data_IF_639976524686
#
_entry.id   IF_639976524686
#
_cell.length_a   1.000
_cell.length_b   1.000
_cell.length_c   1.000
_cell.angle_alpha   90.00
_cell.angle_beta   90.00
_cell.angle_gamma   90.00
#
_symmetry.space_group_name_H-M   'P 1'
#
loop_
_entity.id
_entity.type
_entity.pdbx_description
1 polymer ?
#
# COMPACT_ATOMS: atom_id res chain seq x y z
N UNK A 1 11.19 3.95 12.03
CA UNK A 1 10.72 4.35 10.28
C UNK A 1 9.29 4.76 10.38
N UNK A 2 9.40 6.13 9.72
CA UNK A 2 7.61 6.56 9.34
C UNK A 2 7.82 6.97 8.13
N UNK A 3 6.54 6.70 7.50
CA UNK A 3 6.08 6.96 5.94
C UNK A 3 5.42 8.43 5.84
N UNK A 4 5.93 9.40 4.86
CA UNK A 4 5.79 10.26 4.82
C UNK A 4 3.75 10.20 4.21
N UNK A 5 3.11 10.94 4.20
CA UNK A 5 2.19 10.39 3.61
C UNK A 5 2.06 11.46 2.27
N UNK A 6 1.73 10.60 1.20
CA UNK A 6 2.04 10.88 -0.51
C UNK A 6 0.64 12.10 0.01
N UNK A 7 0.89 13.35 -1.34
CA UNK A 7 -0.34 14.09 -2.42
C UNK A 7 -1.24 12.85 -2.55
N UNK A 8 -2.25 13.31 -2.37
CA UNK A 8 -3.40 12.62 -3.01
C UNK A 8 -3.58 12.26 -4.87
N UNK A 9 -3.09 11.37 -5.27
CA UNK A 9 -3.43 10.90 -6.50
C UNK A 9 -4.90 10.88 -7.33
N UNK A 10 -5.07 12.29 -7.33
CA UNK A 10 -6.38 12.67 -7.85
C UNK A 10 -6.98 12.38 -9.47
N UNK A 11 -5.75 12.07 -9.58
CA UNK A 11 -6.58 11.48 -11.20
C UNK A 11 -6.43 9.85 -11.23
N UNK A 12 -5.37 9.18 -10.87
CA UNK A 12 -5.55 7.91 -10.31
C UNK A 12 -7.09 7.86 -10.06
N UNK A 13 -7.52 8.79 -9.01
CA UNK A 13 -8.98 8.61 -8.13
C UNK A 13 -9.72 8.75 -9.09
N UNK A 14 -9.89 9.84 -9.78
CA UNK A 14 -10.72 9.67 -10.60
C UNK A 14 -10.99 9.09 -11.87
N UNK A 15 -9.96 8.47 -12.36
CA UNK A 15 -10.02 7.52 -13.79
C UNK A 15 -10.49 6.22 -13.13
N UNK A 16 -10.40 5.52 -11.93
CA UNK A 16 -10.72 4.47 -11.09
C UNK A 16 -12.44 5.05 -10.91
N UNK A 17 -12.57 5.60 -10.56
CA UNK A 17 -14.35 5.91 -10.35
C UNK A 17 -14.98 5.74 -11.22
N UNK A 18 -14.71 6.92 -12.78
CA UNK A 18 -15.21 6.59 -13.49
C UNK A 18 -15.52 5.32 -14.51
N UNK A 19 -14.22 4.46 -14.05
CA UNK A 19 -14.53 3.14 -14.43
C UNK A 19 -15.66 2.47 -13.94
N UNK A 20 -15.34 2.61 -12.26
CA UNK A 20 -16.72 1.75 -11.58
C UNK A 20 -18.16 1.85 -11.36
N UNK A 21 -18.05 3.59 -11.94
CA UNK A 21 -19.41 4.09 -12.60
C UNK A 21 -19.88 3.74 -14.05
N UNK A 22 -18.92 3.40 -14.87
CA UNK A 22 -19.02 3.03 -15.95
C UNK A 22 -19.24 1.31 -16.39
N UNK A 23 -17.92 0.40 -15.46
CA UNK A 23 -18.57 -1.12 -15.19
C UNK A 23 -17.93 -1.83 -14.02
N UNK A 24 -18.87 -1.56 -13.17
CA UNK A 24 -18.51 -2.31 -11.64
C UNK A 24 -18.21 -3.42 -11.44
N UNK A 25 -18.19 -4.43 -12.13
CA UNK A 25 -17.48 -5.18 -12.05
C UNK A 25 -16.09 -4.96 -12.91
N UNK A 26 -15.81 -4.10 -13.55
CA UNK A 26 -14.17 -4.13 -13.98
C UNK A 26 -13.47 -3.43 -12.86
N UNK A 27 -14.47 -1.86 -12.39
CA UNK A 27 -13.46 -1.28 -11.76
C UNK A 27 -13.34 -1.65 -9.89
N UNK A 28 -14.23 -2.62 -9.96
CA UNK A 28 -14.34 -3.76 -8.77
C UNK A 28 -12.93 -4.43 -9.04
N UNK A 29 -12.50 -4.73 -9.81
CA UNK A 29 -11.47 -6.00 -10.24
C UNK A 29 -9.98 -4.80 -10.22
N UNK A 30 -10.24 -3.90 -10.80
CA UNK A 30 -8.94 -3.09 -10.58
C UNK A 30 -8.54 -2.84 -9.32
N UNK A 31 -9.78 -2.13 -8.36
CA UNK A 31 -9.79 -1.96 -7.11
C UNK A 31 -9.07 -3.08 -6.00
N UNK A 32 -9.79 -4.38 -6.14
CA UNK A 32 -9.37 -5.99 -6.16
C UNK A 32 -7.85 -6.24 -6.36
N UNK A 33 -7.04 -5.70 -7.21
CA UNK A 33 -5.98 -6.50 -7.23
C UNK A 33 -5.03 -5.16 -7.08
N UNK A 34 -5.28 -3.99 -6.56
CA UNK A 34 -5.04 -2.56 -5.87
C UNK A 34 -3.63 -2.26 -6.18
N UNK A 35 -2.80 -2.68 -8.28
CA UNK A 35 -1.71 -2.10 -8.30
C UNK A 35 -2.22 -0.78 -8.75
N UNK A 36 -2.74 0.00 -9.37
CA UNK A 36 -3.37 1.08 -9.47
C UNK A 36 -2.84 2.38 -8.85
N UNK A 37 -2.71 2.18 -7.30
CA UNK A 37 -2.33 2.86 -5.99
C UNK A 37 -1.09 2.38 -5.64
N UNK A 38 -0.87 1.00 -5.69
CA UNK A 38 0.06 0.71 -4.96
C UNK A 38 1.45 0.95 -6.08
N UNK A 39 1.68 1.16 -7.03
CA UNK A 39 2.90 1.45 -7.90
C UNK A 39 3.40 2.87 -7.30
N UNK A 40 2.40 3.96 -7.04
CA UNK A 40 2.39 5.28 -7.08
C UNK A 40 2.97 5.47 -5.63
N UNK A 41 2.47 4.42 -4.97
CA UNK A 41 2.54 4.49 -3.23
C UNK A 41 4.02 3.69 -3.05
N UNK A 42 4.68 2.55 -4.19
CA UNK A 42 5.97 2.21 -4.09
C UNK A 42 6.83 3.33 -4.25
N UNK A 43 6.48 3.85 -5.17
CA UNK A 43 7.63 4.52 -6.15
C UNK A 43 8.14 5.79 -4.54
N UNK A 44 7.51 6.31 -3.33
CA UNK A 44 7.41 6.86 -2.68
C UNK A 44 8.51 6.19 -1.79
N UNK A 45 7.52 4.95 -1.16
CA UNK A 45 8.08 3.96 -0.13
C UNK A 45 9.04 2.86 -0.35
N UNK A 46 8.64 2.61 -1.33
CA UNK A 46 9.52 1.11 -1.49
C UNK A 46 11.16 1.09 -1.38
N UNK A 47 11.59 1.83 -1.36
CA UNK A 47 12.93 1.77 -0.94
C UNK A 47 13.38 1.70 0.41
N UNK A 48 12.56 2.57 1.34
CA UNK A 48 12.37 2.23 2.80
C UNK A 48 12.20 1.24 3.57
N UNK A 49 11.09 0.50 2.53
CA UNK A 49 9.78 -0.74 2.71
C UNK A 49 11.46 -1.99 2.18
N UNK A 50 12.11 -2.12 1.19
CA UNK A 50 12.85 -2.46 0.88
C UNK A 50 13.98 -2.95 1.64
N UNK A 51 14.45 -1.88 2.34
CA UNK A 51 15.55 -1.69 3.15
C UNK A 51 14.85 -2.26 4.49
N UNK A 52 13.71 -2.12 4.65
CA UNK A 52 13.47 -2.73 5.93
C UNK A 52 12.94 -4.60 5.72
N UNK A 53 13.03 -4.97 4.48
CA UNK A 53 12.70 -6.41 4.16
C UNK A 53 11.64 -6.42 4.01
N UNK A 54 10.92 -5.37 2.76
CA UNK A 54 9.88 -5.85 2.15
C UNK A 54 9.69 -5.46 1.35
N UNK A 55 9.67 -6.74 0.26
CA UNK A 55 9.76 -6.22 -1.28
C UNK A 55 8.65 -6.02 -1.90
N UNK A 56 8.50 -5.45 -2.64
CA UNK A 56 7.43 -5.11 -3.86
C UNK A 56 5.96 -5.82 -3.84
N UNK A 57 6.41 -7.78 -4.61
CA UNK A 57 5.65 -8.32 -4.12
C UNK A 57 4.79 -8.51 -2.85
N UNK A 58 5.22 -8.63 -1.75
CA UNK A 58 4.99 -8.90 -0.27
C UNK A 58 3.85 -7.27 -0.32
N UNK A 59 4.46 -6.05 -0.55
CA UNK A 59 3.85 -5.07 -0.08
C UNK A 59 2.45 -4.89 -1.28
N UNK A 60 2.42 -5.42 -2.46
CA UNK A 60 1.45 -5.55 -2.89
C UNK A 60 0.29 -6.96 -3.23
N UNK A 61 1.03 -7.84 -2.03
CA UNK A 61 -0.19 -8.92 -1.24
C UNK A 61 -0.87 -8.13 0.40
N UNK A 62 0.19 -7.35 0.67
CA UNK A 62 -0.59 -6.53 1.38
C UNK A 62 -1.75 -5.63 1.46
N UNK A 63 -0.66 -4.52 0.00
CA UNK A 63 -2.63 -3.81 -0.59
C UNK A 63 -3.70 -4.25 -1.16
N UNK A 64 -3.58 -5.47 -1.61
CA UNK A 64 -4.72 -6.64 -2.28
C UNK A 64 -5.46 -6.86 -0.61
N UNK A 65 -4.76 -6.70 0.51
CA UNK A 65 -5.44 -7.25 1.77
C UNK A 65 -6.41 -6.02 2.01
N UNK A 66 -6.15 -5.08 1.29
CA UNK A 66 -6.27 -3.61 2.29
C UNK A 66 -7.22 -2.80 0.73
N UNK A 67 -7.59 -3.88 0.06
CA UNK A 67 -8.68 -2.85 -1.30
C UNK A 67 -10.03 -2.70 -0.89
N UNK A 68 -10.52 -3.33 0.42
CA UNK A 68 -12.16 -2.49 0.45
C UNK A 68 -11.55 -0.99 1.19
N UNK A 69 -10.46 -0.62 1.50
CA UNK A 69 -10.12 0.56 1.99
C UNK A 69 -9.64 2.11 0.81
N UNK A 70 -9.06 1.07 0.08
CA UNK A 70 -8.58 1.96 -1.36
C UNK A 70 -10.38 1.88 -2.16
N UNK A 71 -11.23 1.46 -1.72
CA UNK A 71 -12.86 1.29 -2.46
C UNK A 71 -13.62 2.64 -2.05
N UNK A 72 -13.47 2.64 -0.46
CA UNK A 72 -14.22 3.57 0.44
C UNK A 72 -13.28 4.78 0.02
N UNK A 73 -12.05 5.04 -0.01
CA UNK A 73 -11.39 6.92 -1.05
C UNK A 73 -11.72 6.84 -1.99
N UNK A 74 -11.69 6.02 -3.20
CA UNK A 74 -12.62 5.71 -4.35
C UNK A 74 -13.89 6.49 -4.47
N UNK A 75 -14.47 6.05 -4.03
CA UNK A 75 -16.22 6.33 -3.60
C UNK A 75 -15.96 7.71 -2.75
N UNK A 76 -14.87 8.02 -1.77
CA UNK A 76 -15.19 9.49 -1.43
C UNK A 76 -15.58 8.98 -0.01
N UNK A 77 -15.72 7.57 0.74
CA UNK A 77 -16.44 7.76 2.15
C UNK A 77 -15.15 8.03 3.02
N UNK A 78 -13.45 7.70 2.46
CA UNK A 78 -12.35 7.91 3.09
C UNK A 78 -11.38 9.18 2.89
N UNK A 79 -11.63 9.91 3.51
CA UNK A 79 -9.78 10.95 3.05
C UNK A 79 -8.95 10.11 2.47
N UNK A 80 -8.03 10.63 1.85
CA UNK A 80 -6.95 9.77 1.43
C UNK A 80 -5.84 9.56 2.37
N UNK A 81 -5.58 10.58 3.32
CA UNK A 81 -4.68 10.72 4.11
C UNK A 81 -5.05 10.02 5.63
N UNK A 82 -5.68 9.67 5.96
CA UNK A 82 -6.48 7.98 6.68
C UNK A 82 -5.96 6.97 5.90
N UNK A 83 -6.29 7.03 4.88
CA UNK A 83 -6.34 5.92 3.93
C UNK A 83 -4.91 5.10 3.49
N UNK A 84 -4.38 6.29 3.31
CA UNK A 84 -2.88 6.40 3.02
C UNK A 84 -1.45 5.67 4.66
N UNK A 85 -1.90 6.65 5.86
CA UNK A 85 -1.69 5.95 7.11
C UNK A 85 -2.36 4.83 7.29
N UNK A 86 -3.29 4.52 7.18
CA UNK A 86 -4.17 2.87 7.59
C UNK A 86 -3.20 1.57 6.80
N UNK A 87 -2.93 2.24 5.37
CA UNK A 87 -1.64 1.20 4.85
C UNK A 87 -0.62 1.43 5.68
N UNK A 88 0.12 2.70 5.44
CA UNK A 88 1.03 2.58 5.89
C UNK A 88 1.73 2.01 7.55
N UNK A 89 0.48 2.03 8.78
CA UNK A 89 0.36 1.31 10.14
C UNK A 89 0.62 0.08 9.91
N UNK A 90 -0.30 -0.60 9.04
CA UNK A 90 -0.25 -2.57 8.35
C UNK A 90 0.81 -2.65 8.15
N UNK A 91 1.71 -2.22 6.87
CA UNK A 91 3.21 -2.24 6.66
C UNK A 91 4.28 -2.00 7.69
N UNK A 92 4.05 -1.31 8.83
CA UNK A 92 4.84 -1.29 10.21
C UNK A 92 4.35 -2.44 10.63
N UNK A 93 3.59 -2.52 11.12
CA UNK A 93 3.16 -3.86 11.53
C UNK A 93 3.86 -5.02 11.29
N UNK A 94 3.72 -5.13 9.73
CA UNK A 94 4.55 -6.26 8.94
C UNK A 94 5.97 -6.41 8.44
N UNK A 95 7.08 -5.50 9.15
CA UNK A 95 8.32 -5.21 8.83
C UNK A 95 8.81 -6.48 9.83
N UNK A 96 9.55 -7.29 9.04
CA UNK A 96 10.27 -8.28 9.68
C UNK A 96 10.30 -7.79 11.36
N UNK A 97 10.54 -8.36 12.31
CA UNK A 97 11.10 -8.40 13.44
C UNK A 97 12.70 -8.31 12.98
N UNK A 98 13.38 -7.34 13.23
CA UNK A 98 14.83 -7.67 13.66
C UNK A 98 15.61 -8.14 14.44
N UNK A 99 15.26 -9.73 13.28
CA UNK A 99 16.00 -10.83 14.63
C UNK A 99 17.34 -11.10 14.13
N UNK A 100 18.02 -10.76 14.50
CA UNK A 100 19.26 -11.63 15.07
C UNK A 100 20.63 -11.46 13.75
N UNK A 101 21.05 -10.65 13.35
CA UNK A 101 22.55 -10.15 13.12
C UNK A 101 23.54 -10.41 14.43
N UNK A 102 23.14 -10.54 15.60
CA UNK A 102 24.25 -10.83 16.35
C UNK A 102 24.53 -12.49 16.83
N UNK A 103 23.92 -13.48 16.34
CA UNK A 103 23.67 -14.94 16.58
C UNK A 103 25.33 -15.47 16.00
N UNK A 104 25.42 -14.46 14.71
CA UNK A 104 26.61 -15.25 14.11
C UNK A 104 28.22 -14.83 14.75
N UNK A 105 28.20 -13.69 15.12
CA UNK A 105 30.08 -13.44 15.94
C UNK A 105 30.11 -14.15 17.07
N UNK A 106 29.16 -15.09 17.93
CA UNK A 106 29.72 -15.53 19.30
C UNK A 106 30.12 -16.92 19.41
N UNK A 107 30.02 -17.42 17.65
CA UNK A 107 30.55 -18.89 17.99
C UNK A 107 32.07 -18.91 16.69
N UNK A 108 32.84 -18.22 17.30
CA UNK A 108 34.38 -18.53 16.43
C UNK A 108 34.99 -18.13 17.57
#
# INVERSE_FOLDING_TARGET
MRFLVPDEPTEVKAETRALLEDSPEEGGRVIADAAFVSDLLWEQWGTDLEAAGIGYGRFLEISRSYAGEFRLWVVGERPWNHCAAGLAGRLLRRLPARQDTILAEVNR
#
